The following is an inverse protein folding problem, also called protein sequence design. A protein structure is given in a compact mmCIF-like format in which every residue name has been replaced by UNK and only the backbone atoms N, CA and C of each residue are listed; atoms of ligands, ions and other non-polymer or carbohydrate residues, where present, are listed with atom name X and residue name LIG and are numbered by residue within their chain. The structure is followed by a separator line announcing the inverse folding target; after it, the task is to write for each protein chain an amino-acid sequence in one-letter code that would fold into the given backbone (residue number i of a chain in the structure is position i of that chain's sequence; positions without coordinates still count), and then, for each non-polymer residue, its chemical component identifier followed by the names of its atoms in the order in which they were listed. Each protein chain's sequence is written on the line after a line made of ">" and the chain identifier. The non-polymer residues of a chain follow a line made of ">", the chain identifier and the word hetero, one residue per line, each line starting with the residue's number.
data_IF_046617133717
#
_entry.id   IF_046617133717
#
_cell.length_a   1.000
_cell.length_b   1.000
_cell.length_c   1.000
_cell.angle_alpha   90.00
_cell.angle_beta   90.00
_cell.angle_gamma   90.00
#
_symmetry.space_group_name_H-M   'P 1'
#
loop_
_entity.id
_entity.type
_entity.pdbx_description
1 polymer ?
#
# COMPACT_ATOMS: atom_id res chain seq x y z
N UNK A 1 18.21 4.30 -3.64
CA UNK A 1 16.71 3.90 -2.62
C UNK A 1 16.14 2.77 -3.28
N UNK A 2 15.32 2.24 -2.41
CA UNK A 2 14.37 1.44 -3.65
C UNK A 2 13.20 1.38 -4.23
N UNK A 3 12.90 2.92 -4.31
CA UNK A 3 11.91 3.46 -4.73
C UNK A 3 12.39 4.00 -5.89
N UNK A 4 13.37 4.41 -6.03
CA UNK A 4 13.85 4.80 -7.54
C UNK A 4 14.35 3.88 -8.38
N UNK A 5 14.55 2.55 -7.96
CA UNK A 5 14.62 1.00 -8.68
C UNK A 5 13.45 0.93 -9.23
N UNK A 6 12.00 0.90 -8.50
CA UNK A 6 10.90 0.92 -9.18
C UNK A 6 10.05 2.08 -9.63
N UNK A 7 11.00 3.28 -9.79
CA UNK A 7 10.17 4.02 -9.79
C UNK A 7 9.25 4.73 -11.50
N UNK A 8 9.68 4.32 -12.29
CA UNK A 8 9.43 4.47 -13.88
C UNK A 8 8.40 2.83 -14.65
N UNK A 9 8.49 1.62 -12.89
CA UNK A 9 8.68 0.20 -13.90
C UNK A 9 6.94 0.38 -14.07
N UNK A 10 5.89 0.46 -13.42
CA UNK A 10 4.24 0.79 -13.92
C UNK A 10 4.29 2.39 -14.68
N UNK A 11 4.08 2.21 -16.15
CA UNK A 11 4.36 3.39 -16.87
C UNK A 11 3.05 4.18 -17.04
N UNK A 12 1.46 3.54 -16.67
CA UNK A 12 0.44 4.33 -16.21
C UNK A 12 0.08 4.35 -14.57
N UNK A 13 -0.55 5.58 -14.96
CA UNK A 13 -1.42 6.30 -13.82
C UNK A 13 -2.95 6.58 -14.11
N UNK A 14 -3.74 5.97 -12.88
CA UNK A 14 -4.82 6.82 -13.00
C UNK A 14 -5.52 7.59 -11.29
N UNK A 15 -5.65 8.56 -11.35
CA UNK A 15 -6.66 8.97 -9.75
C UNK A 15 -8.13 9.08 -10.62
N UNK A 16 -8.91 8.95 -9.40
CA UNK A 16 -10.33 8.75 -9.83
C UNK A 16 -10.97 9.05 -8.68
N UNK A 17 -12.17 10.02 -8.40
CA UNK A 17 -12.87 9.91 -7.17
C UNK A 17 -14.15 10.19 -7.23
N UNK A 18 -15.00 9.81 -6.08
CA UNK A 18 -16.18 9.47 -5.60
C UNK A 18 -16.75 10.09 -4.69
N UNK A 19 -18.26 9.92 -4.08
CA UNK A 19 -18.21 10.03 -2.88
C UNK A 19 -19.16 8.83 -2.44
N UNK A 20 -18.82 8.71 -1.06
CA UNK A 20 -19.10 7.27 0.00
C UNK A 20 -19.74 7.66 1.06
N UNK A 21 -21.40 7.42 1.06
CA UNK A 21 -22.40 7.63 2.29
C UNK A 21 -21.57 6.91 2.96
N UNK A 22 -20.50 7.21 4.04
CA UNK A 22 -19.87 7.15 5.05
C UNK A 22 -20.01 8.21 5.90
N UNK A 23 -19.95 8.19 7.44
CA UNK A 23 -20.05 9.32 8.09
C UNK A 23 -18.81 9.47 8.46
N UNK A 24 -17.75 8.65 8.25
CA UNK A 24 -16.48 9.09 8.35
C UNK A 24 -15.65 10.43 7.38
N UNK A 25 -16.65 9.76 5.75
CA UNK A 25 -16.39 10.97 5.17
C UNK A 25 -17.37 12.13 5.78
N UNK A 26 -18.52 12.23 6.02
CA UNK A 26 -19.05 13.44 6.39
C UNK A 26 -17.93 14.11 7.72
N UNK A 27 -17.75 13.32 8.12
CA UNK A 27 -16.43 14.01 9.49
C UNK A 27 -15.13 14.65 8.47
N UNK A 28 -14.58 13.89 7.61
CA UNK A 28 -13.60 14.74 7.06
C UNK A 28 -14.24 16.08 6.62
N UNK A 29 -15.19 16.30 6.01
CA UNK A 29 -16.06 17.49 5.00
C UNK A 29 -16.74 18.45 6.04
N UNK A 30 -17.39 17.90 7.59
CA UNK A 30 -17.67 18.95 8.79
C UNK A 30 -16.03 19.19 8.79
N UNK A 31 -14.92 18.95 9.25
CA UNK A 31 -14.03 19.42 10.13
C UNK A 31 -12.75 20.27 9.04
N UNK A 32 -12.63 19.63 7.35
CA UNK A 32 -11.92 19.81 6.52
C UNK A 32 -10.48 19.18 7.51
N UNK A 33 -10.96 18.04 7.36
CA UNK A 33 -9.52 17.09 7.97
C UNK A 33 -9.44 15.92 6.41
N UNK A 34 -8.60 16.00 5.73
CA UNK A 34 -8.16 15.17 5.34
C UNK A 34 -8.01 13.98 6.06
N UNK A 35 -7.99 12.24 5.13
CA UNK A 35 -7.92 11.09 5.75
C UNK A 35 -6.59 10.52 5.00
N UNK A 36 -6.09 9.59 5.35
CA UNK A 36 -5.02 8.55 4.74
C UNK A 36 -6.11 7.59 5.00
N UNK A 37 -6.22 6.75 3.92
CA UNK A 37 -7.42 5.19 4.40
C UNK A 37 -6.46 4.00 3.62
N UNK A 38 -6.08 2.86 4.57
CA UNK A 38 -5.99 2.12 3.92
C UNK A 38 -6.45 0.83 3.82
N UNK A 39 -7.66 0.12 3.02
CA UNK A 39 -8.26 -1.13 2.51
C UNK A 39 -7.67 -2.36 3.28
N UNK A 40 -8.34 -3.39 4.07
CA UNK A 40 -7.60 -4.68 4.47
C UNK A 40 -8.61 -5.18 4.19
N UNK A 41 -8.49 -6.72 3.18
CA UNK A 41 -9.22 -7.59 2.84
C UNK A 41 -9.16 -8.89 3.19
N UNK A 42 -10.19 -9.29 3.98
CA UNK A 42 -9.91 -10.56 5.11
C UNK A 42 -10.97 -11.48 4.16
N UNK A 43 -11.02 -12.74 4.89
CA UNK A 43 -11.60 -13.77 4.68
C UNK A 43 -13.31 -13.92 4.80
N UNK A 44 -13.38 -12.62 5.79
CA UNK A 44 -14.76 -12.59 6.49
C UNK A 44 -15.49 -11.66 6.32
N UNK A 45 -14.26 -10.63 5.14
CA UNK A 45 -14.62 -9.18 4.36
C UNK A 45 -13.79 -8.18 4.43
N UNK A 46 -14.13 -7.44 5.03
CA UNK A 46 -12.67 -5.99 4.72
C UNK A 46 -13.55 -4.72 5.76
N UNK A 47 -11.91 -4.22 6.00
CA UNK A 47 -12.37 -3.19 6.51
C UNK A 47 -11.17 -1.63 6.17
N UNK A 48 -11.51 -0.62 6.54
CA UNK A 48 -10.58 0.80 6.61
C UNK A 48 -10.10 1.08 7.10
N UNK A 49 -8.97 1.01 7.43
CA UNK A 49 -8.03 1.62 8.41
C UNK A 49 -7.77 3.19 8.21
N UNK A 50 -8.28 4.11 9.26
CA UNK A 50 -8.40 5.94 8.25
C UNK A 50 -7.24 6.60 9.60
N UNK A 51 -6.34 6.88 9.05
CA UNK A 51 -5.21 8.34 10.01
C UNK A 51 -5.79 9.70 9.43
N UNK A 52 -6.02 10.29 10.48
CA UNK A 52 -5.96 11.75 9.98
C UNK A 52 -5.29 12.91 11.42
N UNK A 53 -5.15 13.70 11.24
CA UNK A 53 -4.41 14.34 12.33
C UNK A 53 -5.27 14.77 13.25
N UNK A 54 -5.16 15.02 14.64
CA UNK A 54 -5.22 15.45 15.92
C UNK A 54 -5.68 16.62 16.06
N UNK A 55 -7.01 17.79 15.29
CA UNK A 55 -6.58 18.70 15.44
C UNK A 55 -6.73 19.33 16.70
N UNK A 56 -6.38 20.52 16.93
CA UNK A 56 -7.01 21.49 17.79
C UNK A 56 -7.87 22.26 17.82
N UNK A 57 -8.93 21.75 18.79
CA UNK A 57 -10.37 22.04 18.53
C UNK A 57 -11.50 20.47 18.15
N UNK A 58 -10.59 19.73 18.14
CA UNK A 58 -11.75 18.60 17.91
C UNK A 58 -12.13 17.90 19.70
N UNK A 59 -13.05 17.73 20.19
CA UNK A 59 -13.23 17.46 21.63
C UNK A 59 -13.81 15.97 21.36
N UNK A 60 -14.40 15.79 22.71
CA UNK A 60 -14.75 14.28 22.83
C UNK A 60 -16.32 14.31 21.59
N UNK A 61 -16.91 15.55 21.95
CA UNK A 61 -18.16 15.40 21.70
C UNK A 61 -18.38 15.27 19.96
N UNK A 62 -17.51 16.08 19.54
CA UNK A 62 -16.81 15.94 17.87
C UNK A 62 -16.96 14.51 17.38
N UNK A 63 -16.12 13.38 18.02
CA UNK A 63 -15.69 12.18 18.04
C UNK A 63 -17.19 11.12 18.13
N UNK A 64 -17.96 11.53 19.10
CA UNK A 64 -19.15 10.51 19.18
C UNK A 64 -19.82 10.48 17.05
N UNK A 65 -19.73 11.42 16.76
CA UNK A 65 -20.29 10.85 15.45
C UNK A 65 -19.45 9.75 14.74
N UNK A 66 -18.13 9.21 15.38
CA UNK A 66 -17.58 8.52 14.58
C UNK A 66 -17.37 7.49 15.68
N UNK A 67 -17.63 7.24 17.09
CA UNK A 67 -17.96 6.56 17.91
C UNK A 67 -17.92 5.05 17.83
N UNK A 68 -18.78 5.09 16.80
CA UNK A 68 -19.51 3.81 16.26
C UNK A 68 -18.22 2.82 16.19
N UNK A 69 -17.16 3.87 15.27
CA UNK A 69 -15.98 3.06 14.79
C UNK A 69 -15.29 2.24 15.71
N UNK A 70 -14.05 1.60 16.03
CA UNK A 70 -13.05 1.39 16.72
C UNK A 70 -11.90 2.43 16.56
N UNK A 71 -12.37 3.47 17.60
CA UNK A 71 -11.32 4.37 17.54
C UNK A 71 -10.44 4.82 18.72
N UNK A 72 -8.88 4.83 17.89
CA UNK A 72 -7.81 5.40 18.78
C UNK A 72 -7.46 6.55 18.64
N UNK A 73 -7.23 7.31 19.75
CA UNK A 73 -6.54 9.13 19.27
C UNK A 73 -5.34 8.51 20.31
N UNK A 74 -4.38 9.28 20.02
CA UNK A 74 -2.96 9.67 20.12
C UNK A 74 -3.06 11.09 20.57
N UNK A 75 -1.46 11.62 20.99
CA UNK A 75 -1.20 13.29 20.73
C UNK A 75 -1.37 13.66 19.04
N UNK A 76 -0.94 12.73 18.14
CA UNK A 76 -1.08 13.44 16.88
C UNK A 76 -1.87 12.94 15.63
N UNK A 77 -2.50 12.40 16.35
CA UNK A 77 -3.56 11.69 15.12
C UNK A 77 -4.71 11.07 15.94
N UNK A 78 -5.78 10.94 15.06
CA UNK A 78 -7.03 9.97 15.10
C UNK A 78 -6.86 8.87 14.45
N UNK A 79 -6.99 7.75 15.01
CA UNK A 79 -7.11 6.71 14.39
C UNK A 79 -8.54 5.92 13.80
N UNK A 80 -8.76 5.48 12.76
CA UNK A 80 -10.32 4.45 13.36
C UNK A 80 -10.48 3.24 12.32
N UNK A 81 -10.73 2.22 12.66
CA UNK A 81 -11.16 1.08 11.78
C UNK A 81 -12.86 0.97 12.07
N UNK A 82 -13.00 1.29 9.70
CA UNK A 82 -14.10 0.64 9.74
C UNK A 82 -14.70 -0.56 8.76
N UNK A 83 -15.16 -1.17 9.43
CA UNK A 83 -16.14 -2.48 8.63
C UNK A 83 -16.58 -1.86 7.40
N UNK A 84 -16.05 -2.82 6.32
CA UNK A 84 -16.70 -2.23 4.87
C UNK A 84 -17.16 -3.72 4.50
N UNK A 85 -17.75 -4.54 4.62
CA UNK A 85 -18.06 -5.95 4.52
C UNK A 85 -19.30 -5.68 4.05
N UNK A 86 -19.64 -6.32 2.89
CA UNK A 86 -20.92 -6.27 2.08
C UNK A 86 -21.12 -4.41 1.32
N UNK A 87 -19.98 -3.74 1.54
CA UNK A 87 -20.43 -2.55 1.13
C UNK A 87 -20.26 -2.49 -0.70
N UNK A 88 -20.50 -1.90 -1.86
CA UNK A 88 -20.04 -1.89 -3.02
C UNK A 88 -18.66 -1.23 -3.59
N UNK A 89 -18.21 -0.77 -2.17
CA UNK A 89 -17.05 -0.24 -2.11
C UNK A 89 -15.73 -1.32 -1.90
N UNK A 90 -15.93 -2.22 -1.34
CA UNK A 90 -15.18 -3.28 -0.77
C UNK A 90 -15.09 -4.35 -2.12
N UNK A 91 -15.75 -4.47 -2.29
CA UNK A 91 -16.51 -5.20 -3.74
C UNK A 91 -15.71 -4.75 -5.26
N UNK A 92 -15.84 -3.69 -5.19
CA UNK A 92 -15.03 -2.58 -6.40
C UNK A 92 -13.78 -2.63 -6.20
N UNK A 93 -12.93 -2.46 -4.77
CA UNK A 93 -11.88 -2.48 -4.42
C UNK A 93 -11.29 -3.53 -4.92
N UNK A 94 -11.87 -5.05 -4.49
CA UNK A 94 -11.42 -6.30 -4.14
C UNK A 94 -11.06 -6.24 -5.87
N UNK A 95 -12.34 -6.01 -7.15
CA UNK A 95 -12.30 -6.09 -8.50
C UNK A 95 -11.04 -5.45 -8.54
N UNK A 96 -10.91 -4.39 -8.31
CA UNK A 96 -9.78 -3.59 -8.97
C UNK A 96 -8.21 -3.93 -8.89
N UNK A 97 -7.82 -4.34 -6.98
CA UNK A 97 -6.48 -4.74 -6.77
C UNK A 97 -6.58 -6.19 -7.44
N UNK A 98 -7.45 -6.89 -8.26
CA UNK A 98 -7.15 -8.34 -9.00
C UNK A 98 -6.47 -7.93 -10.19
N UNK A 99 -6.30 -6.99 -11.00
CA UNK A 99 -5.54 -6.51 -12.27
C UNK A 99 -4.42 -6.80 -11.86
N UNK A 100 -3.87 -7.17 -12.62
CA UNK A 100 -2.29 -7.68 -12.44
C UNK A 100 -1.23 -6.78 -12.01
N UNK A 101 -1.19 -5.95 -12.73
CA UNK A 101 -0.07 -5.20 -12.48
C UNK A 101 -0.35 -3.86 -11.51
N UNK A 102 -1.25 -3.91 -10.99
CA UNK A 102 -2.55 -2.87 -10.50
C UNK A 102 -1.49 -2.66 -9.02
N UNK A 103 -0.61 -1.55 -8.69
CA UNK A 103 -0.64 -0.98 -7.43
C UNK A 103 -1.15 0.08 -6.69
N UNK A 104 -1.93 -0.14 -6.06
CA UNK A 104 -2.92 1.45 -5.53
C UNK A 104 -1.11 1.44 -4.47
N UNK A 105 -1.23 3.55 -4.95
CA UNK A 105 0.03 4.10 -4.01
C UNK A 105 -0.83 4.91 -2.68
N UNK A 106 -2.31 5.09 -2.99
CA UNK A 106 -2.97 6.14 -1.98
C UNK A 106 -4.53 5.79 -2.23
N UNK A 107 -5.07 5.67 -0.55
CA UNK A 107 -6.46 5.92 -0.56
C UNK A 107 -6.61 7.46 -0.10
N UNK A 108 -7.29 8.78 -0.33
CA UNK A 108 -7.25 9.74 0.47
C UNK A 108 -9.35 9.99 0.45
N UNK A 109 -9.93 10.45 2.00
CA UNK A 109 -10.52 11.10 2.09
C UNK A 109 -10.28 12.80 2.31
N UNK A 110 -11.00 13.41 0.93
CA UNK A 110 -11.21 14.97 1.62
C UNK A 110 -12.49 15.91 1.07
N UNK A 111 -12.96 16.56 1.58
CA UNK A 111 -14.21 17.47 1.40
C UNK A 111 -15.78 16.36 0.79
N UNK A 112 -15.08 14.97 1.82
CA UNK A 112 -16.67 14.16 1.55
C UNK A 112 -16.25 13.26 -0.08
N UNK A 113 -14.98 13.33 -0.26
CA UNK A 113 -14.66 12.50 -1.72
C UNK A 113 -13.53 11.96 -1.46
N UNK A 114 -13.62 10.85 -1.90
CA UNK A 114 -12.90 9.51 -1.85
C UNK A 114 -11.92 9.28 -3.24
N UNK A 115 -10.98 9.60 -2.72
CA UNK A 115 -9.79 9.12 -3.98
C UNK A 115 -9.18 8.19 -3.91
N UNK A 116 -8.72 7.62 -5.30
CA UNK A 116 -7.52 6.57 -5.42
C UNK A 116 -7.15 7.03 -6.37
N UNK A 117 -5.48 6.65 -5.98
CA UNK A 117 -4.60 6.78 -6.77
C UNK A 117 -3.73 5.71 -6.95
N UNK A 118 -3.31 4.95 -8.13
CA UNK A 118 -2.90 3.95 -8.66
C UNK A 118 -2.00 3.78 -9.65
N UNK A 119 -0.67 3.25 -10.07
CA UNK A 119 -0.06 2.65 -10.85
C UNK A 119 -0.21 1.58 -11.70
N UNK A 120 -0.17 1.12 -12.73
CA UNK A 120 -0.23 -0.36 -13.62
C UNK A 120 0.74 -0.08 -14.80
N UNK A 121 0.83 -1.67 -15.62
CA UNK A 121 1.68 -1.27 -16.80
C UNK A 121 0.61 -1.22 -17.68
N UNK A 122 0.87 -0.77 -19.22
CA UNK A 122 0.03 -0.58 -19.95
C UNK A 122 -0.25 -1.39 -20.75
N UNK A 123 -0.02 -2.95 -20.45
CA UNK A 123 -0.40 -4.10 -20.80
C UNK A 123 -1.67 -4.21 -20.64
N UNK A 124 -2.45 -3.92 -19.48
CA UNK A 124 -3.50 -3.93 -18.06
C UNK A 124 -4.12 -2.97 -18.53
N UNK A 125 -4.11 -2.29 -19.13
CA UNK A 125 -5.22 -0.78 -19.55
C UNK A 125 -6.37 -1.16 -20.12
N UNK A 126 -6.63 -2.44 -20.53
CA UNK A 126 -8.18 -3.30 -20.78
C UNK A 126 -8.94 -3.43 -19.55
N UNK A 127 -8.28 -4.29 -18.73
CA UNK A 127 -8.32 -4.63 -17.37
C UNK A 127 -8.76 -3.63 -16.37
N UNK A 128 -7.81 -2.54 -16.56
CA UNK A 128 -8.11 -1.55 -15.10
C UNK A 128 -9.49 -0.65 -15.61
N UNK A 129 -9.78 -0.26 -17.59
CA UNK A 129 -10.66 0.14 -17.51
C UNK A 129 -12.28 -0.49 -17.26
N UNK A 130 -12.22 -1.78 -17.52
CA UNK A 130 -13.15 -2.43 -17.26
C UNK A 130 -13.38 -2.94 -15.70
N UNK A 131 -12.78 -2.79 -14.68
CA UNK A 131 -12.95 -3.09 -13.95
C UNK A 131 -13.36 -1.69 -13.16
N UNK A 132 -12.94 -0.31 -13.41
CA UNK A 132 -13.65 0.93 -13.19
C UNK A 132 -15.15 1.06 -13.63
N UNK A 133 -15.21 0.73 -14.85
CA UNK A 133 -16.36 0.77 -15.22
C UNK A 133 -17.42 0.15 -14.38
N UNK A 134 -17.51 -1.02 -14.66
CA UNK A 134 -18.08 -2.03 -13.85
C UNK A 134 -17.96 -1.59 -11.98
N UNK A 135 -17.27 -1.14 -11.92
CA UNK A 135 -17.77 -1.24 -10.60
C UNK A 135 -17.89 0.35 -9.73
N UNK A 136 -17.10 1.36 -10.09
CA UNK A 136 -16.80 2.42 -9.69
C UNK A 136 -17.72 3.51 -10.46
N UNK A 137 -18.22 3.27 -11.80
CA UNK A 137 -18.75 4.69 -12.48
C UNK A 137 -20.53 5.13 -11.89
N UNK A 138 -21.18 3.73 -10.97
CA UNK A 138 -22.06 4.35 -11.12
C UNK A 138 -22.17 5.01 -9.44
N UNK A 139 -21.03 5.16 -8.39
CA UNK A 139 -20.58 5.56 -7.57
C UNK A 139 -21.42 7.86 -7.68
N UNK A 140 -22.27 7.25 -6.45
CA UNK A 140 -22.46 9.49 -6.66
C UNK A 140 -20.68 10.23 -6.97
N UNK A 141 -21.22 11.21 -8.00
CA UNK A 141 -19.78 11.95 -8.04
C UNK A 141 -18.45 11.59 -9.03
N UNK A 142 -19.03 10.47 -9.32
CA UNK A 142 -17.57 9.92 -10.18
C UNK A 142 -16.75 10.39 -10.72
N UNK A 143 -15.63 10.55 -10.77
CA UNK A 143 -15.07 11.31 -11.90
C UNK A 143 -13.72 10.86 -12.14
N UNK A 144 -12.94 10.58 -13.59
CA UNK A 144 -11.54 10.43 -13.47
C UNK A 144 -11.01 11.77 -13.24
N UNK A 145 -9.89 11.79 -12.49
CA UNK A 145 -9.80 12.96 -12.42
C UNK A 145 -8.06 13.21 -13.44
N UNK A 146 -7.14 11.88 -13.47
CA UNK A 146 -6.08 11.81 -14.41
C UNK A 146 -6.33 9.96 -15.24
N UNK A 147 -6.00 9.88 -15.90
CA UNK A 147 -5.46 9.10 -16.60
C UNK A 147 -4.12 9.34 -17.87
N UNK A 148 -3.48 8.16 -17.81
CA UNK A 148 -1.89 8.66 -18.40
C UNK A 148 -0.67 8.10 -18.37
N UNK A 149 0.26 8.46 -18.91
CA UNK A 149 1.82 8.04 -18.47
C UNK A 149 1.74 8.39 -16.70
N UNK A 150 2.60 7.66 -16.36
CA UNK A 150 2.81 7.85 -14.87
C UNK A 150 4.13 8.29 -14.83
N UNK A 151 3.97 9.49 -13.96
CA UNK A 151 5.26 10.39 -13.10
C UNK A 151 5.80 9.27 -12.69
N UNK A 152 5.35 8.20 -11.74
CA UNK A 152 6.36 7.30 -10.69
C UNK A 152 6.22 7.71 -9.79
N UNK A 153 6.67 6.48 -9.09
CA UNK A 153 5.83 6.31 -7.33
C UNK A 153 6.19 7.61 -6.53
N UNK A 154 7.39 8.53 -7.14
CA UNK A 154 7.87 9.16 -6.17
C UNK A 154 7.17 10.62 -6.11
N UNK A 155 6.78 10.81 -7.48
CA UNK A 155 5.93 12.22 -7.46
C UNK A 155 4.42 11.50 -7.28
N UNK A 156 3.64 10.10 -7.61
CA UNK A 156 2.55 10.18 -6.56
C UNK A 156 2.89 10.21 -5.10
N UNK A 157 3.21 10.26 -4.44
CA UNK A 157 3.65 10.28 -3.14
C UNK A 157 3.76 11.88 -2.85
N UNK A 158 4.73 12.46 -3.53
CA UNK A 158 4.40 14.27 -3.33
C UNK A 158 3.45 14.71 -2.98
N UNK A 159 2.70 14.27 -4.16
CA UNK A 159 1.56 14.91 -4.66
C UNK A 159 0.24 14.50 -3.45
N UNK A 160 0.11 13.17 -2.92
CA UNK A 160 -0.21 12.84 -1.67
C UNK A 160 0.61 13.06 -0.13
N UNK A 161 2.02 13.96 -0.06
CA UNK A 161 2.08 14.84 0.81
C UNK A 161 1.85 16.16 0.82
N UNK A 162 0.95 16.56 -0.30
CA UNK A 162 -0.01 17.91 0.14
C UNK A 162 -0.73 18.04 0.79
N UNK A 163 -1.18 17.02 1.34
CA UNK A 163 -2.53 16.75 2.06
C UNK A 163 -2.32 16.25 3.21
N UNK A 164 -0.75 15.26 3.62
CA UNK A 164 -0.17 15.62 5.09
C UNK A 164 0.80 15.15 5.25
N UNK A 165 2.22 15.66 5.47
CA UNK A 165 3.25 15.23 5.63
C UNK A 165 3.28 13.49 5.64
N UNK A 166 4.41 13.09 4.46
CA UNK A 166 4.63 11.95 4.62
C UNK A 166 6.38 11.74 4.43
N UNK A 167 6.27 10.75 4.96
CA UNK A 167 8.06 10.31 5.45
C UNK A 167 8.27 9.05 4.61
N UNK A 168 9.43 8.65 3.81
CA UNK A 168 10.11 8.02 3.32
C UNK A 168 10.61 6.82 4.66
N UNK A 169 10.64 5.84 5.07
CA UNK A 169 11.54 4.84 5.68
C UNK A 169 11.74 3.36 4.80
N UNK A 170 13.65 3.18 5.08
CA UNK A 170 13.97 2.12 4.38
C UNK A 170 14.23 1.47 4.91
N UNK A 171 14.10 0.59 5.60
CA UNK A 171 14.52 -0.83 6.53
C UNK A 171 15.52 -1.57 5.38
N UNK A 172 16.46 -2.29 6.09
CA UNK A 172 17.68 -3.42 5.68
C UNK A 172 17.71 -4.67 6.36
N UNK A 173 17.70 -5.59 6.18
CA UNK A 173 17.82 -7.14 6.88
C UNK A 173 18.63 -8.04 6.47
N UNK A 174 18.82 -8.87 6.95
CA UNK A 174 19.72 -10.49 6.63
C UNK A 174 18.78 -11.57 6.89
N UNK A 175 18.48 -11.90 5.34
CA UNK A 175 17.64 -13.38 5.69
C UNK A 175 18.19 -14.11 6.26
N UNK A 176 17.80 -15.11 7.42
CA UNK A 176 18.50 -16.10 7.78
C UNK A 176 18.39 -17.32 6.98
N UNK A 177 19.79 -18.20 7.28
CA UNK A 177 19.79 -19.20 6.01
C UNK A 177 19.05 -20.31 6.35
N UNK A 178 17.89 -20.47 7.54
CA UNK A 178 16.56 -21.26 7.66
C UNK A 178 15.49 -20.63 6.51
N UNK A 179 15.35 -19.49 6.24
CA UNK A 179 14.26 -18.83 5.03
C UNK A 179 14.51 -18.63 3.77
N UNK A 180 16.19 -18.93 3.83
CA UNK A 180 17.19 -19.03 2.13
C UNK A 180 16.58 -20.09 1.71
N UNK A 181 15.85 -21.16 2.39
CA UNK A 181 15.85 -22.73 1.94
C UNK A 181 14.98 -22.52 0.57
N UNK A 182 15.55 -22.30 -0.74
CA UNK A 182 15.36 -22.62 -2.69
C UNK A 182 13.71 -23.25 -2.27
N UNK A 183 13.99 -24.73 -1.51
CA UNK A 183 12.74 -25.72 -1.98
C UNK A 183 11.64 -24.88 -1.71
N UNK A 184 11.46 -23.90 -0.72
CA UNK A 184 9.89 -23.98 -0.06
C UNK A 184 9.49 -22.28 -0.70
N UNK A 185 10.12 -21.22 -1.28
CA UNK A 185 9.97 -20.25 -1.45
C UNK A 185 9.61 -20.16 -3.32
N UNK A 186 8.55 -20.07 -4.07
CA UNK A 186 8.62 -20.35 -5.64
C UNK A 186 9.07 -18.80 -5.84
N UNK A 187 9.01 -17.61 -5.38
CA UNK A 187 10.11 -16.51 -5.65
C UNK A 187 11.40 -17.18 -5.84
N UNK A 188 11.82 -17.32 -4.59
CA UNK A 188 12.94 -17.57 -4.81
C UNK A 188 13.36 -19.05 -5.99
N UNK A 189 13.10 -19.75 -5.93
CA UNK A 189 13.24 -20.96 -6.66
C UNK A 189 13.03 -20.52 -8.03
N UNK A 190 12.08 -19.84 -8.49
CA UNK A 190 12.20 -18.79 -10.00
C UNK A 190 13.01 -17.54 -10.79
N UNK A 191 12.85 -16.56 -9.76
CA UNK A 191 13.70 -15.78 -9.76
C UNK A 191 14.95 -15.51 -9.52
N UNK A 192 15.63 -16.45 -8.36
CA UNK A 192 16.45 -16.43 -7.79
C UNK A 192 17.33 -15.19 -6.31
N UNK A 193 18.30 -14.97 -5.77
CA UNK A 193 18.07 -14.04 -4.89
C UNK A 193 18.42 -12.90 -5.16
N UNK A 194 17.87 -12.56 -6.45
CA UNK A 194 18.43 -10.75 -7.13
C UNK A 194 16.99 -10.65 -7.59
N UNK A 195 15.99 -9.75 -6.86
CA UNK A 195 14.76 -8.92 -7.61
C UNK A 195 14.63 -7.73 -6.85
N UNK A 196 13.56 -7.36 -7.54
CA UNK A 196 13.24 -5.91 -6.64
C UNK A 196 11.15 -6.25 -7.08
N UNK A 197 10.46 -5.84 -6.25
CA UNK A 197 9.16 -6.29 -6.35
C UNK A 197 8.41 -4.98 -5.61
N UNK A 198 6.97 -4.76 -6.17
CA UNK A 198 6.28 -4.14 -5.08
C UNK A 198 5.06 -4.48 -4.51
N UNK A 199 4.56 -4.31 -3.73
CA UNK A 199 3.29 -5.29 -2.97
C UNK A 199 2.30 -4.32 -2.94
N UNK A 200 1.44 -5.37 -3.79
CA UNK A 200 -0.16 -5.15 -4.17
C UNK A 200 -0.55 -4.79 -2.86
N UNK A 201 -1.84 -4.36 -2.73
CA UNK A 201 -2.49 -4.22 -1.48
C UNK A 201 -3.18 -5.31 -1.18
N UNK A 202 -3.46 -5.35 0.26
CA UNK A 202 -3.20 -7.11 0.57
C UNK A 202 -4.38 -7.27 0.76
N UNK A 203 -4.28 -8.71 -0.03
CA UNK A 203 -5.84 -9.09 0.02
C UNK A 203 -5.36 -10.86 1.49
N UNK A 204 -6.28 -10.74 2.08
CA UNK A 204 -6.05 -11.75 3.48
C UNK A 204 -4.64 -11.94 3.74
N UNK A 205 -4.22 -13.27 4.24
CA UNK A 205 -3.07 -14.06 4.61
C UNK A 205 -1.91 -13.54 3.29
N UNK A 206 -2.20 -13.45 2.02
CA UNK A 206 -1.72 -14.08 0.49
C UNK A 206 -1.44 -12.66 0.51
N UNK A 207 -0.07 -12.45 0.33
CA UNK A 207 0.99 -11.50 0.10
C UNK A 207 1.41 -11.34 -1.67
N UNK A 208 0.48 -10.47 -2.20
CA UNK A 208 0.31 -10.25 -4.27
C UNK A 208 1.54 -9.18 -4.02
N UNK A 209 2.61 -9.37 -4.88
CA UNK A 209 3.02 -8.29 -5.45
C UNK A 209 3.65 -8.45 -7.01
N UNK A 210 3.88 -7.10 -7.73
CA UNK A 210 4.08 -6.91 -8.95
C UNK A 210 5.74 -6.87 -9.03
N UNK A 211 6.93 -8.01 -10.19
CA UNK A 211 7.92 -8.20 -9.56
C UNK A 211 8.24 -7.73 -10.94
N UNK A 212 9.74 -7.31 -10.73
CA UNK A 212 10.56 -6.54 -11.91
C UNK A 212 11.92 -7.65 -12.15
N UNK A 213 11.65 -8.41 -12.87
CA UNK A 213 12.91 -9.22 -13.43
C UNK A 213 13.95 -8.82 -14.19
N UNK A 214 15.17 -8.32 -13.86
CA UNK A 214 15.91 -7.60 -14.37
C UNK A 214 17.27 -8.34 -14.97
N UNK A 215 16.50 -9.93 -14.70
CA UNK A 215 17.64 -11.43 -15.49
C UNK A 215 16.98 -12.38 -16.04
N UNK A 216 16.10 -11.98 -16.37
CA UNK A 216 15.11 -12.82 -17.32
C UNK A 216 14.90 -14.41 -16.65
N UNK A 217 15.24 -14.61 -15.81
CA UNK A 217 15.11 -16.22 -14.73
C UNK A 217 13.99 -16.70 -15.04
N UNK A 218 12.69 -16.55 -15.25
CA UNK A 218 11.42 -16.93 -15.33
C UNK A 218 11.31 -17.35 -16.58
N UNK A 219 10.94 -18.79 -16.74
CA UNK A 219 10.47 -19.61 -18.35
C UNK A 219 9.04 -19.58 -17.76
N UNK A 220 8.49 -19.76 -19.61
CA UNK A 220 7.03 -19.54 -19.25
C UNK A 220 6.41 -20.69 -19.27
N UNK A 221 6.84 -21.81 -17.93
CA UNK A 221 6.55 -23.04 -17.68
C UNK A 221 5.16 -23.19 -16.16
N UNK A 222 5.17 -22.25 -15.61
CA UNK A 222 5.51 -21.57 -14.51
C UNK A 222 4.19 -21.41 -13.91
N UNK A 223 2.70 -22.44 -13.22
CA UNK A 223 2.13 -22.00 -13.07
C UNK A 223 1.11 -20.60 -12.09
N UNK A 224 2.05 -20.31 -11.43
CA UNK A 224 1.92 -19.90 -9.98
C UNK A 224 2.83 -18.29 -10.19
N UNK A 225 2.37 -17.89 -12.01
CA UNK A 225 2.88 -16.65 -12.26
C UNK A 225 2.32 -16.20 -12.78
N UNK A 226 1.53 -15.25 -12.66
CA UNK A 226 0.73 -14.40 -13.79
C UNK A 226 1.70 -13.18 -14.84
N UNK A 227 2.25 -13.49 -15.85
CA UNK A 227 2.64 -12.50 -16.77
C UNK A 227 2.10 -11.41 -17.02
N UNK A 228 2.71 -10.12 -16.88
CA UNK A 228 2.32 -8.87 -17.41
C UNK A 228 3.00 -8.46 -18.78
N UNK A 229 3.83 -8.33 -18.68
CA UNK A 229 4.79 -7.64 -19.91
C UNK A 229 6.10 -8.33 -19.88
N UNK A 230 6.36 -9.42 -21.10
CA UNK A 230 7.14 -10.11 -21.28
C UNK A 230 8.29 -9.55 -21.83
N UNK A 231 8.11 -8.54 -22.04
CA UNK A 231 9.18 -7.68 -23.34
C UNK A 231 10.19 -6.82 -21.81
N UNK A 232 9.10 -6.25 -20.85
CA UNK A 232 9.91 -5.10 -19.74
C UNK A 232 10.19 -6.30 -18.39
N UNK A 233 9.79 -7.88 -18.50
CA UNK A 233 10.23 -8.88 -17.55
C UNK A 233 9.03 -8.28 -16.06
N UNK A 234 7.88 -7.95 -16.10
CA UNK A 234 7.07 -7.84 -15.36
C UNK A 234 6.14 -8.76 -15.07
N UNK A 235 6.01 -9.21 -14.04
CA UNK A 235 5.34 -10.65 -13.61
C UNK A 235 4.33 -10.35 -12.01
N UNK A 236 3.18 -11.03 -11.96
CA UNK A 236 2.83 -10.81 -10.69
C UNK A 236 2.35 -12.23 -9.94
N UNK A 237 2.95 -12.75 -8.89
CA UNK A 237 2.65 -13.67 -8.12
C UNK A 237 2.50 -13.43 -6.04
N UNK A 238 2.34 -14.41 -5.60
CA UNK A 238 1.91 -14.73 -4.26
C UNK A 238 3.21 -14.93 -3.71
N UNK A 239 3.56 -14.67 -2.18
CA UNK A 239 4.68 -15.07 -1.69
C UNK A 239 4.38 -14.87 0.23
N UNK A 240 5.01 -16.02 0.71
CA UNK A 240 4.89 -15.33 2.17
C UNK A 240 6.42 -14.87 2.87
N UNK A 241 6.55 -14.29 3.29
CA UNK A 241 7.76 -13.44 4.41
C UNK A 241 7.20 -13.43 5.95
N UNK A 242 7.26 -14.03 6.87
CA UNK A 242 7.11 -13.55 7.71
C UNK A 242 7.32 -12.49 8.46
N UNK A 243 8.32 -11.96 8.54
CA UNK A 243 8.92 -10.45 8.86
C UNK A 243 7.82 -9.75 8.03
N UNK A 244 7.46 -9.66 6.49
CA UNK A 244 6.53 -8.74 6.34
C UNK A 244 5.19 -9.00 7.03
N UNK A 245 4.71 -10.35 6.99
CA UNK A 245 3.22 -10.89 7.71
C UNK A 245 3.38 -10.29 8.78
N UNK A 246 4.31 -10.19 9.53
CA UNK A 246 4.14 -9.51 10.81
C UNK A 246 3.85 -8.17 11.04
N UNK A 247 5.03 -7.37 10.38
CA UNK A 247 4.76 -5.80 10.13
C UNK A 247 4.02 -5.41 9.82
N UNK A 248 2.87 -6.11 8.64
CA UNK A 248 1.29 -5.82 7.95
C UNK A 248 0.77 -6.31 9.33
N UNK A 249 0.56 -7.21 9.97
CA UNK A 249 -0.56 -7.55 10.96
C UNK A 249 -0.66 -6.68 12.13
N UNK A 250 0.56 -6.30 12.55
CA UNK A 250 1.32 -5.22 13.62
C UNK A 250 0.59 -3.91 13.76
N UNK A 251 0.73 -3.64 12.03
CA UNK A 251 0.71 -2.10 11.80
C UNK A 251 -0.72 -2.11 11.77
N UNK A 252 -1.63 -3.00 11.27
CA UNK A 252 -3.29 -3.19 11.18
C UNK A 252 -3.61 -3.20 12.64
N UNK A 253 -2.71 -3.87 13.44
CA UNK A 253 -3.78 -3.68 15.10
C UNK A 253 -3.60 -2.98 16.00
N UNK A 254 -2.51 -1.80 15.23
CA UNK A 254 -1.79 -0.69 15.86
C UNK A 254 -2.65 0.37 15.33
N UNK A 255 -3.60 0.08 14.40
CA UNK A 255 -4.18 1.13 13.26
C UNK A 255 -3.01 2.24 12.38
N UNK A 256 -1.78 2.04 12.53
CA UNK A 256 -0.72 2.36 11.69
C UNK A 256 -0.72 2.41 10.34
N UNK A 257 -1.28 3.48 9.78
CA UNK A 257 -1.32 3.36 8.09
C UNK A 257 0.59 3.44 7.58
N UNK A 258 0.38 2.97 6.94
CA UNK A 258 1.63 2.96 5.89
C UNK A 258 1.19 2.64 4.20
N UNK A 259 1.88 3.34 3.91
CA UNK A 259 1.42 3.61 1.85
C UNK A 259 2.78 3.07 0.99
N UNK A 260 2.75 2.52 0.26
CA UNK A 260 3.56 1.81 -0.74
C UNK A 260 4.18 0.37 -0.04
N UNK A 261 4.83 -0.73 -0.47
CA UNK A 261 5.54 -1.29 0.25
C UNK A 261 6.64 -2.09 -0.86
N UNK A 262 7.83 -1.36 -1.85
CA UNK A 262 9.04 -1.57 -2.54
C UNK A 262 9.96 -2.69 -1.65
N UNK A 263 10.25 -3.70 -2.59
CA UNK A 263 10.86 -4.82 -1.54
C UNK A 263 12.02 -4.93 -2.59
N UNK A 264 13.40 -5.33 -1.89
CA UNK A 264 14.08 -5.78 -2.79
C UNK A 264 15.04 -7.11 -1.96
N UNK A 265 15.67 -8.46 -2.35
CA UNK A 265 16.33 -9.13 -2.08
C UNK A 265 17.65 -9.02 -3.21
N UNK A 266 18.84 -8.67 -2.25
CA UNK A 266 20.28 -8.93 -3.44
C UNK A 266 21.16 -10.14 -1.92
N UNK A 267 21.57 -11.44 -3.04
CA UNK A 267 22.24 -12.36 -1.80
C UNK A 267 21.10 -12.55 -0.81
N UNK A 268 21.60 -12.32 0.44
CA UNK A 268 20.76 -12.33 1.65
C UNK A 268 20.11 -10.81 2.46
N UNK A 269 20.78 -10.10 1.66
CA UNK A 269 19.82 -8.41 1.83
C UNK A 269 18.50 -8.56 1.68
N UNK A 270 17.77 -8.48 2.73
CA UNK A 270 16.23 -7.80 1.56
C UNK A 270 15.99 -6.65 2.66
N UNK A 271 15.82 -6.13 1.58
CA UNK A 271 15.56 -4.59 2.12
C UNK A 271 14.28 -3.85 1.49
N UNK A 272 13.30 -3.53 2.44
CA UNK A 272 12.22 -2.90 2.06
C UNK A 272 11.54 -1.40 2.43
N UNK A 273 11.13 -0.40 1.73
CA UNK A 273 10.83 0.65 2.16
C UNK A 273 8.96 0.53 2.21
N UNK A 274 8.49 2.04 2.95
CA UNK A 274 6.93 2.24 2.90
C UNK A 274 7.26 3.50 3.23
N UNK A 275 6.27 4.32 2.90
CA UNK A 275 5.89 5.65 3.19
C UNK A 275 4.78 5.94 4.43
N UNK A 276 5.22 6.65 5.58
CA UNK A 276 4.51 6.88 6.83
C UNK A 276 3.98 7.84 6.82
N UNK A 277 2.49 7.92 7.33
CA UNK A 277 2.30 9.53 7.70
C UNK A 277 2.84 9.93 9.00
N UNK A 278 3.60 11.23 8.65
CA UNK A 278 4.59 11.86 9.74
C UNK A 278 3.55 11.78 11.28
N UNK A 279 2.09 11.69 11.31
CA UNK A 279 1.04 11.38 12.12
C UNK A 279 1.21 11.04 13.38
N UNK A 280 1.35 9.19 12.52
CA UNK A 280 1.78 7.74 13.07
C UNK A 280 2.98 7.24 12.94
N UNK A 281 3.77 8.08 12.77
CA UNK A 281 5.42 8.11 12.89
C UNK A 281 5.58 7.30 14.04
N UNK A 282 5.28 7.47 15.37
CA UNK A 282 5.71 6.86 16.51
C UNK A 282 4.64 5.80 16.72
N UNK A 283 3.87 5.40 16.39
CA UNK A 283 3.17 4.02 16.23
C UNK A 283 3.84 3.11 14.91
N UNK A 284 4.09 3.55 14.15
CA UNK A 284 5.26 3.05 13.17
C UNK A 284 6.48 2.60 13.60
N UNK A 285 7.53 3.51 14.12
CA UNK A 285 8.52 2.88 15.49
C UNK A 285 8.47 2.13 16.26
N UNK A 286 6.92 2.16 17.14
CA UNK A 286 6.97 1.15 18.13
C UNK A 286 6.96 -0.35 17.35
N UNK A 287 5.83 -0.55 16.22
CA UNK A 287 5.75 -1.93 15.42
C UNK A 287 7.37 -2.01 14.99
N UNK A 288 7.94 -1.32 14.77
CA UNK A 288 9.21 -1.16 13.94
C UNK A 288 10.15 -2.53 15.37
N UNK A 289 10.44 -1.65 16.55
CA UNK A 289 10.42 -2.19 17.58
C UNK A 289 10.43 -3.41 18.37
N UNK A 290 8.80 -3.89 17.85
CA UNK A 290 8.28 -5.11 18.47
C UNK A 290 9.04 -6.28 17.03
N UNK A 291 9.03 -5.27 15.73
CA UNK A 291 9.12 -6.95 15.17
C UNK A 291 11.11 -6.81 15.11
N UNK A 292 11.91 -6.10 15.42
CA UNK A 292 12.81 -6.07 15.98
C UNK A 292 13.55 -7.26 16.84
N UNK A 293 12.32 -7.24 18.14
CA UNK A 293 12.25 -8.02 19.65
C UNK A 293 12.67 -9.45 18.87
N UNK A 294 11.24 -9.31 18.17
CA UNK A 294 10.28 -10.55 17.34
C UNK A 294 11.39 -11.38 16.19
N UNK A 295 12.47 -10.91 15.70
CA UNK A 295 13.00 -11.17 14.48
C UNK A 295 14.59 -11.13 14.79
N UNK A 296 15.05 -11.39 15.77
CA UNK A 296 15.97 -11.11 16.01
C UNK A 296 17.23 -11.52 15.47
N UNK A 297 17.23 -12.49 14.40
CA UNK A 297 18.11 -13.58 13.48
C UNK A 297 18.03 -12.69 12.10
N UNK A 298 17.07 -11.68 11.80
CA UNK A 298 17.36 -11.32 11.02
C UNK A 298 17.97 -9.64 10.64
N UNK A 299 18.46 -9.55 11.85
CA UNK A 299 19.92 -8.35 11.94
C UNK A 299 18.84 -6.54 11.17
N UNK A 300 17.62 -6.75 11.76
CA UNK A 300 16.91 -5.76 11.23
C UNK A 300 17.39 -4.13 11.65
N UNK A 301 17.72 -3.03 10.46
CA UNK A 301 18.15 -2.04 10.54
C UNK A 301 17.46 -0.89 9.58
N UNK A 302 17.27 0.32 10.44
CA UNK A 302 16.65 1.49 9.75
C UNK A 302 17.92 2.08 9.28
N UNK A 303 17.79 2.06 7.65
CA UNK A 303 18.50 2.75 6.74
C UNK A 303 18.63 4.09 6.95
N UNK A 304 16.73 4.27 6.38
CA UNK A 304 16.70 5.92 6.01
C UNK A 304 15.34 6.24 6.81
N UNK A 305 15.22 7.43 7.22
CA UNK A 305 14.13 8.37 7.40
C UNK A 305 14.17 9.92 6.63
N UNK A 306 13.49 10.19 5.40
CA UNK A 306 13.34 11.23 5.20
C UNK A 306 11.76 11.87 4.64
N UNK A 307 11.73 12.96 4.33
CA UNK A 307 10.90 13.46 4.24
C UNK A 307 10.51 13.35 2.81
N UNK A 308 9.38 12.93 1.77
CA UNK A 308 9.09 12.26 0.75
C UNK A 308 9.22 13.58 -0.46
N UNK A 309 9.05 14.73 0.03
CA UNK A 309 9.16 15.92 -0.39
C UNK A 309 10.73 15.96 -0.84
N UNK A 310 11.85 15.61 -0.05
CA UNK A 310 13.28 15.34 -0.73
C UNK A 310 13.62 14.35 -0.97
N UNK A 311 12.88 13.63 -1.79
CA UNK A 311 12.91 13.00 -2.79
C UNK A 311 13.57 12.85 -4.02
N UNK A 312 14.40 12.40 -4.90
CA UNK A 312 14.72 13.29 -6.05
C UNK A 312 14.24 12.87 -7.30
N UNK A 313 13.02 12.91 -8.13
CA UNK A 313 12.62 12.03 -9.28
C UNK A 313 14.20 11.86 -10.13
N UNK A 314 14.35 10.57 -11.02
CA UNK A 314 15.43 10.80 -11.50
C UNK A 314 14.88 11.07 -12.98
#
# INVERSE_FOLDING_TARGET
>A
MIIDEINGMLNRQVVFSFSVDLPITDFSMKYNLPMIVRIRITKDGGYALVNMENSPGLDESDLKEISKYDVKRTRDAIMAKVDLTGTKFLSGFIALNAVPSLVVDGVIVHDGYCYIYFRFHENDEQNVTKALRQNFMDFSRYAVQYIGPSTGAIDVFKELSDVTPLKYVEITSSVPPSFMNITNDPVIVNLGVSWTRELKYLLEDEIRAVYYDKHSLLTDRNNFVTEISKKDHIYETSFTNPLIQFFVKQASENFTITLGMPQKLNGKTFSFSTIVPQIVLPDFFETMREAIKQFQEWDIDIHYVRDVEALESP
#
